data_IF_333481481925
#
_entry.id   IF_333481481925
#
_cell.length_a   1.000
_cell.length_b   1.000
_cell.length_c   1.000
_cell.angle_alpha   90.00
_cell.angle_beta   90.00
_cell.angle_gamma   90.00
#
_symmetry.space_group_name_H-M   'P 1'
#
loop_
_entity.id
_entity.type
_entity.pdbx_description
1 polymer ?
#
# COMPACT_ATOMS: atom_id res chain seq x y z
N UNK A 1 2.63 28.29 -17.26
CA UNK A 1 1.99 26.89 -16.70
C UNK A 1 2.74 25.82 -16.54
N UNK A 2 3.72 25.37 -15.56
CA UNK A 2 4.75 24.41 -15.79
C UNK A 2 4.13 23.25 -15.24
N UNK A 3 3.54 22.40 -16.39
CA UNK A 3 3.20 20.92 -16.16
C UNK A 3 4.82 20.26 -15.39
N UNK A 4 4.30 20.17 -14.11
CA UNK A 4 5.50 19.39 -12.64
C UNK A 4 5.27 17.92 -13.69
N UNK A 5 6.20 17.39 -13.88
CA UNK A 5 6.45 16.14 -15.04
C UNK A 5 6.05 14.83 -13.81
N UNK A 6 6.28 15.42 -12.74
CA UNK A 6 5.67 14.13 -11.48
C UNK A 6 3.72 14.00 -11.42
N UNK A 7 2.91 15.00 -11.80
CA UNK A 7 1.46 14.78 -11.75
C UNK A 7 0.96 14.32 -12.56
N UNK A 8 -0.18 13.10 -11.81
CA UNK A 8 -0.85 12.46 -12.60
C UNK A 8 -1.79 12.94 -12.27
N UNK A 9 -2.91 13.84 -13.18
CA UNK A 9 -4.25 14.33 -13.08
C UNK A 9 -5.16 13.65 -14.28
N UNK A 10 -6.29 13.67 -13.58
CA UNK A 10 -6.94 12.38 -13.98
C UNK A 10 -8.23 13.64 -14.74
N UNK A 11 -8.15 15.07 -15.06
CA UNK A 11 -8.77 15.76 -16.08
C UNK A 11 -8.08 15.22 -17.58
N UNK A 12 -9.57 14.41 -18.17
CA UNK A 12 -8.84 13.93 -19.46
C UNK A 12 -9.07 12.49 -19.82
N UNK A 13 -8.64 11.55 -18.67
CA UNK A 13 -8.86 10.05 -18.55
C UNK A 13 -10.43 9.72 -18.70
N UNK A 14 -10.53 8.73 -19.36
CA UNK A 14 -11.94 8.11 -19.85
C UNK A 14 -12.75 8.16 -18.32
N UNK A 15 -13.89 8.44 -18.01
CA UNK A 15 -14.49 7.75 -17.32
C UNK A 15 -14.79 6.53 -16.95
N UNK A 16 -14.61 5.72 -17.82
CA UNK A 16 -14.78 3.98 -18.03
C UNK A 16 -12.88 3.58 -17.59
N UNK A 17 -11.70 4.39 -17.06
CA UNK A 17 -10.72 3.77 -16.96
C UNK A 17 -11.32 3.06 -15.20
N UNK A 18 -10.77 1.50 -15.43
CA UNK A 18 -10.71 0.64 -14.85
C UNK A 18 -9.63 0.28 -14.06
N UNK A 19 -8.38 0.38 -14.88
CA UNK A 19 -7.15 0.12 -13.97
C UNK A 19 -5.74 0.69 -14.85
N UNK A 20 -4.97 0.96 -14.16
CA UNK A 20 -4.05 2.16 -14.27
C UNK A 20 -2.67 1.04 -14.06
N UNK A 21 -1.90 0.68 -14.67
CA UNK A 21 0.04 0.25 -14.69
C UNK A 21 0.73 1.43 -14.93
N UNK A 22 1.84 1.74 -13.63
CA UNK A 22 2.72 2.76 -13.76
C UNK A 22 4.01 2.21 -13.24
N UNK A 23 4.88 1.71 -13.97
CA UNK A 23 5.79 0.95 -13.88
C UNK A 23 6.82 2.17 -14.21
N UNK A 24 8.07 2.42 -13.44
CA UNK A 24 9.51 3.11 -13.60
C UNK A 24 9.06 4.90 -14.01
N UNK A 25 7.93 5.52 -13.70
CA UNK A 25 7.36 6.48 -14.16
C UNK A 25 7.91 7.86 -12.58
N UNK A 26 8.22 8.86 -13.29
CA UNK A 26 8.69 9.78 -11.44
C UNK A 26 7.13 10.18 -11.48
N UNK A 27 6.38 9.26 -11.17
CA UNK A 27 4.62 10.34 -10.56
C UNK A 27 5.00 9.94 -9.57
N UNK A 28 4.93 11.04 -8.77
CA UNK A 28 4.71 11.76 -7.63
C UNK A 28 3.42 12.10 -7.02
N UNK A 29 2.57 12.40 -7.66
CA UNK A 29 0.92 12.81 -7.16
C UNK A 29 0.00 12.50 -8.17
N UNK A 30 -0.48 11.58 -7.56
CA UNK A 30 -1.81 11.36 -8.04
C UNK A 30 -3.03 12.73 -7.72
N UNK A 31 -3.60 13.51 -9.01
CA UNK A 31 -4.24 14.70 -8.62
C UNK A 31 -5.58 14.17 -9.07
N UNK A 32 -6.89 15.28 -8.60
CA UNK A 32 -8.00 14.98 -8.96
C UNK A 32 -9.03 14.22 -8.47
N UNK A 33 -10.23 14.58 -7.76
CA UNK A 33 -10.94 13.58 -7.14
C UNK A 33 -12.27 12.56 -8.03
N UNK A 34 -11.66 12.67 -9.60
CA UNK A 34 -12.15 11.74 -10.38
C UNK A 34 -12.14 10.14 -10.62
N UNK A 35 -10.72 9.53 -9.85
CA UNK A 35 -10.43 8.34 -10.07
C UNK A 35 -12.03 7.46 -9.39
N UNK A 36 -13.12 7.93 -9.15
CA UNK A 36 -14.02 7.21 -8.61
C UNK A 36 -14.64 5.60 -9.24
N UNK A 37 -14.43 5.53 -10.22
CA UNK A 37 -14.29 4.51 -11.51
C UNK A 37 -13.25 3.60 -11.26
N UNK A 38 -11.69 3.70 -11.10
CA UNK A 38 -10.66 3.16 -10.90
C UNK A 38 -11.02 1.79 -9.81
N UNK A 39 -10.65 1.32 -10.32
CA UNK A 39 -10.65 -0.67 -9.44
C UNK A 39 -9.41 -1.38 -9.30
N UNK A 40 -8.17 -1.05 -10.11
CA UNK A 40 -7.03 -1.24 -9.94
C UNK A 40 -5.95 0.11 -10.36
N UNK A 41 -4.62 -0.11 -9.28
CA UNK A 41 -4.02 0.73 -9.30
C UNK A 41 -2.39 -0.32 -9.13
N UNK A 42 -1.43 -0.62 -9.90
CA UNK A 42 -0.47 -0.50 -9.96
C UNK A 42 0.79 0.82 -10.43
N UNK A 43 1.72 0.74 -8.93
CA UNK A 43 2.68 1.90 -8.94
C UNK A 43 3.81 1.27 -8.42
N UNK A 44 4.59 0.51 -9.24
CA UNK A 44 5.97 -0.10 -9.54
C UNK A 44 6.88 0.94 -9.74
N UNK A 45 8.21 0.79 -8.81
CA UNK A 45 9.51 1.51 -8.89
C UNK A 45 9.66 3.01 -9.44
N UNK A 46 8.42 3.96 -8.91
CA UNK A 46 8.41 4.90 -8.64
C UNK A 46 9.49 5.83 -7.37
N UNK A 47 10.18 6.90 -7.88
CA UNK A 47 11.16 7.32 -6.93
C UNK A 47 10.66 8.16 -6.34
N UNK A 48 9.49 8.84 -6.55
CA UNK A 48 9.21 9.96 -6.03
C UNK A 48 7.90 10.04 -4.92
N UNK A 49 7.58 10.94 -4.07
CA UNK A 49 6.61 11.13 -2.93
C UNK A 49 5.45 11.32 -3.12
N UNK A 50 4.61 10.11 -3.10
CA UNK A 50 2.87 9.88 -3.59
C UNK A 50 2.07 10.76 -2.53
N UNK A 51 1.43 11.74 -3.25
CA UNK A 51 0.26 12.03 -2.36
C UNK A 51 -0.92 11.69 -2.05
N UNK A 52 -1.48 11.30 -0.78
CA UNK A 52 -2.31 10.67 -0.16
C UNK A 52 -3.91 10.88 -0.17
N UNK A 53 -4.36 12.18 -0.11
CA UNK A 53 -5.29 12.24 -0.11
C UNK A 53 -6.01 12.38 -1.07
N UNK A 54 -5.31 11.66 -2.74
CA UNK A 54 -5.71 10.58 -3.64
C UNK A 54 -6.60 9.40 -3.53
N UNK A 55 -6.32 8.55 -2.46
CA UNK A 55 -5.66 7.44 -2.13
C UNK A 55 -7.97 6.99 -1.17
N UNK A 56 -7.93 8.53 -0.64
CA UNK A 56 -9.12 8.44 0.61
C UNK A 56 -10.29 8.78 -0.54
N UNK A 57 -10.10 9.32 -1.80
CA UNK A 57 -10.76 9.43 -2.95
C UNK A 57 -11.35 8.07 -4.03
N UNK A 58 -10.82 6.50 -3.33
CA UNK A 58 -10.59 5.49 -4.13
C UNK A 58 -11.61 4.87 -3.25
N UNK A 59 -12.90 5.11 -3.76
CA UNK A 59 -13.72 4.08 -3.24
C UNK A 59 -14.38 2.79 -3.40
N UNK A 60 -14.09 2.91 -4.74
CA UNK A 60 -14.09 1.22 -5.42
C UNK A 60 -13.32 0.35 -5.77
N UNK A 61 -12.20 0.92 -5.07
CA UNK A 61 -10.64 0.21 -5.13
C UNK A 61 -10.68 -1.43 -4.84
N UNK A 62 -10.20 -2.24 -5.60
CA UNK A 62 -10.21 -3.64 -5.30
C UNK A 62 -8.71 -3.87 -5.29
N UNK A 63 -7.84 -3.79 -6.11
CA UNK A 63 -6.09 -3.67 -6.25
C UNK A 63 -5.73 -2.59 -6.19
N UNK A 64 -4.93 -2.08 -4.96
CA UNK A 64 -3.71 -1.32 -4.70
C UNK A 64 -2.41 -1.76 -5.00
N UNK A 65 -1.46 -1.53 -5.25
CA UNK A 65 -0.18 -1.95 -4.74
C UNK A 65 1.28 -0.48 -5.15
N UNK A 66 1.61 -0.50 -4.69
CA UNK A 66 2.83 0.73 -4.33
C UNK A 66 4.08 -0.66 -4.04
N UNK A 67 4.48 -0.75 -5.43
CA UNK A 67 6.19 -1.46 -5.48
C UNK A 67 7.29 -0.81 -5.11
N UNK A 68 7.89 -1.09 -4.69
CA UNK A 68 9.90 -0.63 -4.72
C UNK A 68 9.46 1.05 -5.14
N UNK A 69 8.90 1.94 -3.73
CA UNK A 69 8.66 3.02 -3.63
C UNK A 69 9.60 4.02 -2.38
N UNK A 70 9.19 4.86 -2.65
CA UNK A 70 9.54 5.77 -1.11
C UNK A 70 8.87 5.80 0.09
N UNK A 71 7.89 5.13 0.14
CA UNK A 71 6.45 5.02 0.89
C UNK A 71 7.15 4.64 2.30
N UNK A 72 8.31 4.35 2.85
CA UNK A 72 9.20 4.24 4.00
C UNK A 72 9.88 5.73 4.55
N UNK A 73 9.76 6.79 4.15
CA UNK A 73 9.92 8.20 4.47
C UNK A 73 9.02 8.91 4.95
N UNK A 74 7.31 8.21 4.76
CA UNK A 74 6.26 8.89 5.14
C UNK A 74 6.45 9.32 6.35
N UNK A 75 5.90 10.08 6.90
CA UNK A 75 5.55 10.57 8.65
C UNK A 75 4.34 9.86 9.24
N UNK A 76 4.38 9.71 10.13
CA UNK A 76 3.00 9.63 10.51
C UNK A 76 1.80 10.19 10.24
N UNK A 77 1.70 11.31 10.18
CA UNK A 77 0.67 12.33 9.61
C UNK A 77 0.16 11.32 8.38
N UNK A 78 0.70 11.49 7.48
CA UNK A 78 1.02 10.77 6.08
C UNK A 78 0.14 9.22 6.22
N UNK A 79 0.80 8.41 7.04
CA UNK A 79 0.31 7.31 7.30
C UNK A 79 -1.08 7.01 7.81
N UNK A 80 -1.14 8.44 8.73
CA UNK A 80 -2.49 8.63 9.73
C UNK A 80 -3.50 8.60 8.18
N UNK A 81 -3.19 9.71 7.26
CA UNK A 81 -4.42 10.07 6.26
C UNK A 81 -4.40 8.60 4.95
N UNK A 82 -3.55 7.58 4.97
CA UNK A 82 -3.55 6.48 4.05
C UNK A 82 -4.23 5.46 4.64
N UNK A 83 -4.23 5.36 6.08
CA UNK A 83 -4.97 4.51 6.71
C UNK A 83 -6.64 5.09 6.72
N UNK A 84 -7.02 6.36 6.66
CA UNK A 84 -8.25 6.41 6.27
C UNK A 84 -8.73 5.94 4.39
N UNK A 85 -7.87 4.90 3.98
CA UNK A 85 -8.60 4.56 2.89
C UNK A 85 -9.94 3.51 2.90
N UNK A 86 -10.48 3.48 1.89
CA UNK A 86 -11.89 2.35 1.83
C UNK A 86 -11.69 1.01 2.32
N UNK A 87 -12.31 1.16 2.93
CA UNK A 87 -12.14 -0.92 3.32
C UNK A 87 -13.13 -1.53 2.99
N UNK A 88 -13.72 -2.43 2.39
CA UNK A 88 -12.17 -3.56 1.92
C UNK A 88 -11.85 -3.54 0.51
N UNK A 89 -10.36 -3.15 0.51
CA UNK A 89 -9.63 -3.57 -0.50
C UNK A 89 -9.48 -5.42 -0.50
N UNK A 90 -8.97 -5.55 -2.08
CA UNK A 90 -8.66 -7.24 -2.14
C UNK A 90 -7.22 -7.56 -1.79
N UNK A 91 -6.65 -6.55 -2.22
CA UNK A 91 -4.97 -6.91 -2.18
C UNK A 91 -4.52 -5.08 -1.96
N UNK A 92 -3.75 -4.76 -1.11
CA UNK A 92 -2.83 -3.96 -0.73
C UNK A 92 -1.42 -4.43 -0.87
N UNK A 93 -0.48 -3.66 -1.62
CA UNK A 93 0.10 -4.21 -1.78
C UNK A 93 1.42 -2.99 -1.20
N UNK A 94 2.47 -3.14 -0.18
CA UNK A 94 3.41 -2.52 -0.16
C UNK A 94 4.60 -2.50 0.40
N UNK A 95 4.97 -4.00 -0.77
CA UNK A 95 6.11 -4.60 -0.31
C UNK A 95 7.45 -3.46 -0.97
N UNK A 96 8.49 -3.45 -0.47
CA UNK A 96 9.86 -3.03 -1.00
C UNK A 96 10.13 -1.51 -0.62
N UNK A 97 9.38 -0.94 0.65
CA UNK A 97 9.25 0.60 0.34
C UNK A 97 10.07 1.01 1.66
N UNK A 98 10.80 0.35 2.24
CA UNK A 98 11.64 0.80 3.07
C UNK A 98 10.55 1.28 4.29
N UNK A 99 9.31 0.50 4.35
CA UNK A 99 8.46 1.01 6.27
C UNK A 99 9.16 0.50 7.06
N UNK A 100 9.17 1.38 8.23
CA UNK A 100 9.72 1.56 9.56
C UNK A 100 8.25 1.39 10.43
N UNK A 101 7.22 2.33 9.87
CA UNK A 101 5.96 2.48 10.47
C UNK A 101 5.05 1.06 10.46
N UNK A 102 4.32 0.89 11.18
CA UNK A 102 3.34 -0.34 11.14
C UNK A 102 1.84 -0.02 10.70
N UNK A 103 1.97 -0.91 9.50
CA UNK A 103 0.48 -0.81 8.60
C UNK A 103 -0.57 -1.67 9.39
N UNK A 104 -0.43 -1.55 10.33
CA UNK A 104 -1.32 -2.96 11.16
C UNK A 104 -2.81 -2.85 11.08
N UNK A 105 -3.26 -1.60 10.91
CA UNK A 105 -4.92 -0.88 11.01
C UNK A 105 -5.46 -1.33 9.65
N UNK A 106 -4.67 -1.59 8.50
CA UNK A 106 -5.33 -1.96 7.12
C UNK A 106 -4.89 -3.04 7.10
N UNK A 107 -4.85 -4.34 8.00
CA UNK A 107 -5.27 -5.64 8.29
C UNK A 107 -6.51 -6.12 8.38
N UNK A 108 -6.96 -6.79 7.34
CA UNK A 108 -8.49 -7.64 7.37
C UNK A 108 -8.45 -8.68 6.73
N UNK A 109 -9.24 -9.19 7.73
CA UNK A 109 -9.66 -10.80 6.74
C UNK A 109 -9.99 -10.78 4.95
N UNK A 110 -10.84 -10.01 4.62
CA UNK A 110 -11.55 -9.92 3.30
C UNK A 110 -10.56 -9.51 2.11
N UNK A 111 -9.40 -9.20 2.64
CA UNK A 111 -7.80 -8.57 1.39
C UNK A 111 -6.62 -9.15 2.10
N UNK A 112 -5.88 -8.98 1.27
CA UNK A 112 -4.62 -9.06 1.79
C UNK A 112 -3.76 -8.15 1.71
N UNK A 113 -3.04 -7.74 3.05
CA UNK A 113 -2.15 -6.89 3.09
C UNK A 113 -0.55 -7.19 3.31
N UNK A 114 0.25 -7.26 1.97
CA UNK A 114 1.24 -7.87 1.40
C UNK A 114 1.95 -6.06 1.97
N UNK A 115 3.31 -6.46 2.88
CA UNK A 115 4.02 -6.18 3.05
C UNK A 115 5.80 -6.35 3.46
N UNK A 116 5.67 -7.37 2.64
CA UNK A 116 6.97 -7.99 2.56
C UNK A 116 8.37 -6.74 2.12
N UNK A 117 8.90 -7.60 2.46
CA UNK A 117 10.27 -6.70 2.24
C UNK A 117 10.67 -5.56 2.49
N UNK A 118 10.06 -5.27 4.13
CA UNK A 118 10.47 -4.11 4.35
C UNK A 118 11.01 -4.10 5.78
N UNK A 119 11.63 -3.28 6.19
CA UNK A 119 12.81 -3.18 7.53
C UNK A 119 11.41 -2.94 8.89
N UNK A 120 10.34 -3.46 8.99
CA UNK A 120 9.09 -3.65 10.30
C UNK A 120 9.51 -4.69 10.92
N UNK A 121 9.97 -4.08 12.60
CA UNK A 121 10.56 -4.01 13.28
C UNK A 121 10.08 -5.41 13.77
N UNK A 122 8.26 -5.32 14.24
CA UNK A 122 7.42 -6.12 14.71
C UNK A 122 6.16 -6.68 14.49
N UNK A 123 5.81 -7.85 14.31
CA UNK A 123 4.18 -7.68 14.09
C UNK A 123 3.28 -8.02 15.58
N UNK A 124 2.30 -7.45 15.43
CA UNK A 124 1.13 -7.67 17.00
C UNK A 124 1.12 -8.99 16.66
N UNK A 125 0.82 -9.45 18.24
CA UNK A 125 0.21 -10.74 18.30
C UNK A 125 -1.23 -11.05 17.79
N UNK A 126 -2.27 -10.20 17.76
CA UNK A 126 -3.11 -9.92 17.22
C UNK A 126 -3.07 -10.19 15.64
N UNK A 127 -2.31 -9.97 15.04
CA UNK A 127 -2.75 -10.33 13.84
C UNK A 127 -2.49 -11.70 13.55
N UNK A 128 -1.68 -12.69 13.74
CA UNK A 128 -1.12 -14.16 13.62
C UNK A 128 -2.59 -15.09 12.98
N UNK A 129 -3.65 -14.43 13.65
CA UNK A 129 -4.80 -15.47 12.66
C UNK A 129 -4.66 -15.09 10.98
N UNK A 130 -4.32 -13.83 10.54
CA UNK A 130 -4.14 -13.06 9.45
C UNK A 130 -2.85 -13.51 8.83
N UNK A 131 -1.82 -13.50 9.45
CA UNK A 131 -0.57 -13.98 8.80
C UNK A 131 -0.44 -15.40 8.49
N UNK A 132 -1.87 -16.71 9.28
CA UNK A 132 -1.27 -17.91 8.76
C UNK A 132 -2.52 -18.24 8.02
N UNK A 133 -3.45 -17.54 7.69
CA UNK A 133 -4.56 -17.18 6.24
C UNK A 133 -3.71 -16.49 5.15
N UNK A 134 -2.85 -16.46 5.40
CA UNK A 134 -1.97 -14.81 4.10
C UNK A 134 -2.89 -13.67 3.89
N UNK A 135 -3.58 -13.17 4.96
CA UNK A 135 -3.92 -11.90 5.06
C UNK A 135 -3.36 -10.86 4.91
N UNK A 136 -2.06 -10.97 5.79
CA UNK A 136 -1.29 -10.14 5.92
C UNK A 136 0.39 -11.45 5.75
N UNK A 137 0.72 -10.44 4.56
CA UNK A 137 2.41 -11.24 4.19
C UNK A 137 3.26 -10.04 4.31
N UNK A 138 4.55 -10.76 5.14
CA UNK A 138 6.01 -10.28 5.87
C UNK A 138 6.95 -11.39 5.25
N UNK A 139 8.07 -10.44 5.32
CA UNK A 139 9.39 -11.02 5.31
C UNK A 139 9.41 -12.31 6.44
N UNK A 140 9.76 -13.11 5.99
CA UNK A 140 10.45 -14.74 6.98
C UNK A 140 11.30 -14.12 8.03
N UNK A 141 12.15 -12.63 8.34
CA UNK A 141 13.26 -12.23 9.29
C UNK A 141 11.96 -11.60 10.19
N UNK A 142 10.81 -10.85 9.67
CA UNK A 142 9.19 -10.32 10.51
C UNK A 142 9.18 -11.64 10.99
N UNK A 143 8.31 -12.54 10.39
CA UNK A 143 7.39 -13.88 10.68
C UNK A 143 7.99 -14.36 11.93
N UNK A 144 9.64 -14.54 11.94
CA UNK A 144 10.24 -15.67 12.48
C UNK A 144 10.26 -14.62 14.08
N UNK A 145 10.43 -13.31 13.95
CA UNK A 145 10.80 -12.56 15.72
C UNK A 145 9.40 -12.41 15.98
N UNK A 146 8.28 -12.73 15.44
CA UNK A 146 7.07 -12.84 16.01
C UNK A 146 6.84 -14.38 16.71
N UNK A 147 6.78 -15.84 15.83
CA UNK A 147 6.84 -16.84 16.34
C UNK A 147 7.66 -17.18 17.06
N UNK A 148 9.15 -16.39 17.84
CA UNK A 148 10.12 -16.19 18.47
C UNK A 148 9.46 -16.48 19.95
N UNK A 149 8.15 -15.84 20.27
CA UNK A 149 7.08 -15.92 21.05
C UNK A 149 6.83 -17.35 21.07
N UNK A 150 6.64 -17.80 20.14
CA UNK A 150 5.36 -19.35 20.30
C UNK A 150 6.37 -20.37 19.56
N UNK A 151 6.67 -21.20 20.34
CA UNK A 151 7.41 -23.08 19.52
C UNK A 151 6.55 -23.32 18.55
N UNK A 152 7.19 -23.76 17.58
CA UNK A 152 6.66 -24.94 16.70
C UNK A 152 6.19 -24.26 15.34
N UNK A 153 6.81 -23.75 13.92
CA UNK A 153 7.17 -23.76 13.02
C UNK A 153 8.32 -23.42 12.41
N UNK A 154 9.28 -23.92 11.74
CA UNK A 154 10.67 -24.21 11.43
C UNK A 154 11.07 -22.80 11.14
N UNK A 155 11.47 -21.79 11.78
CA UNK A 155 12.62 -21.02 11.68
C UNK A 155 13.74 -21.87 11.41
#
# INVERSE_FOLDING_TARGET
>A
MDDDPGVLRTAGLPPSLRAVYLESNPINTLQDAEWTCLVQLFVVNSTESVDMEAFVALTDFIDLSFRSGPLGRWSASQWTTFQRMPNPFRLLDLATNGLTIDPWLLAHSQGVLDVSSNPIAVVPEALTPLLTTGHVVVNNITYCNMTNHSSVLSC
#
